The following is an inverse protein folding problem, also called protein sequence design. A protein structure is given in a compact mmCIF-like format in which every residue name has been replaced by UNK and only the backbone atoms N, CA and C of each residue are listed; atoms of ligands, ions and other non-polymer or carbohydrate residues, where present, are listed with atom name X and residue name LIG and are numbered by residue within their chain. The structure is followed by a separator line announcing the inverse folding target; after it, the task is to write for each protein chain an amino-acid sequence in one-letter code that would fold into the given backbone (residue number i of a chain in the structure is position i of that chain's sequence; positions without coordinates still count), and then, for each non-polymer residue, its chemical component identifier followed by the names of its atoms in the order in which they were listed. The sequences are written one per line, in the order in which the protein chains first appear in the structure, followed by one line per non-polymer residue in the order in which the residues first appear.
data_IF_019916179242
#
_entry.id   IF_019916179242
#
_cell.length_a   1.000
_cell.length_b   1.000
_cell.length_c   1.000
_cell.angle_alpha   90.00
_cell.angle_beta   90.00
_cell.angle_gamma   90.00
#
_symmetry.space_group_name_H-M   'P 1'
#
loop_
_entity.id
_entity.type
_entity.pdbx_description
1 polymer ?
#
# COMPACT_ATOMS: atom_id res chain seq x y z
N UNK A 1 5.35 -16.88 -0.98
CA UNK A 1 4.37 -16.91 -0.10
C UNK A 1 2.91 -17.10 -0.96
N UNK A 2 2.24 -18.61 -0.55
CA UNK A 2 1.27 -19.05 -1.39
C UNK A 2 -0.45 -19.40 -0.54
N UNK A 3 -0.76 -18.52 0.80
CA UNK A 3 -1.61 -18.51 1.68
C UNK A 3 -2.44 -17.49 1.19
N UNK A 4 -3.46 -17.94 0.54
CA UNK A 4 -4.65 -16.92 0.11
C UNK A 4 -5.53 -16.45 1.52
N UNK A 5 -6.33 -15.36 1.33
CA UNK A 5 -6.99 -14.77 2.44
C UNK A 5 -8.36 -15.13 2.57
N UNK A 6 -8.26 -15.80 1.90
CA UNK A 6 -9.90 -16.38 1.27
C UNK A 6 -10.09 -17.45 1.61
N UNK A 7 -8.80 -18.40 1.53
CA UNK A 7 -9.02 -19.96 1.65
C UNK A 7 -8.50 -20.45 2.68
N UNK A 8 -7.12 -20.02 3.25
CA UNK A 8 -6.22 -20.26 4.72
C UNK A 8 -6.51 -19.59 5.82
N UNK A 9 -5.62 -20.08 6.58
CA UNK A 9 -4.98 -19.45 7.95
C UNK A 9 -4.26 -18.33 7.15
N UNK A 10 -4.45 -17.35 7.80
CA UNK A 10 -2.85 -16.52 8.13
C UNK A 10 -2.79 -15.73 9.04
N UNK A 11 -1.37 -15.26 8.98
CA UNK A 11 -1.41 -14.43 10.53
C UNK A 11 -0.17 -13.52 9.95
N UNK A 12 -0.68 -12.82 10.91
CA UNK A 12 0.35 -11.38 10.96
C UNK A 12 1.01 -11.10 12.08
N UNK A 13 2.17 -10.56 12.46
CA UNK A 13 2.41 -9.63 13.91
C UNK A 13 2.77 -8.46 13.50
N UNK A 14 2.41 -7.32 14.04
CA UNK A 14 2.40 -5.75 13.86
C UNK A 14 3.71 -5.52 14.52
N UNK A 15 4.28 -3.96 14.37
CA UNK A 15 5.14 -3.83 14.95
C UNK A 15 4.87 -3.19 16.58
N UNK A 16 3.70 -3.46 16.86
CA UNK A 16 3.39 -2.87 18.01
C UNK A 16 3.27 -4.18 19.17
N UNK A 17 3.69 -5.50 18.48
CA UNK A 17 3.07 -6.52 18.99
C UNK A 17 2.13 -7.27 18.99
N UNK A 18 0.96 -6.89 18.40
CA UNK A 18 0.06 -8.06 18.36
C UNK A 18 -0.34 -8.99 17.21
N UNK A 19 -0.13 -10.28 17.56
CA UNK A 19 0.13 -11.16 16.88
C UNK A 19 -2.01 -11.25 16.03
N UNK A 20 -1.97 -11.16 14.80
CA UNK A 20 -3.28 -11.23 14.46
C UNK A 20 -3.40 -12.60 13.38
N UNK A 21 -4.33 -13.26 13.82
CA UNK A 21 -5.11 -14.39 13.08
C UNK A 21 -6.10 -14.21 12.31
N UNK A 22 -5.93 -13.97 11.10
CA UNK A 22 -7.28 -14.37 10.05
C UNK A 22 -7.79 -15.84 10.10
N UNK A 23 -8.63 -16.76 10.86
CA UNK A 23 -8.66 -18.06 10.43
C UNK A 23 -9.88 -18.52 9.75
N UNK A 24 -10.46 -19.50 8.80
CA UNK A 24 -10.88 -20.00 8.63
C UNK A 24 -11.91 -20.80 9.46
N UNK A 25 -13.32 -21.01 9.55
CA UNK A 25 -14.30 -21.11 10.39
C UNK A 25 -13.73 -22.23 11.13
N UNK A 26 -13.54 -23.68 10.45
CA UNK A 26 -12.83 -24.82 11.34
C UNK A 26 -12.08 -24.53 12.54
N UNK A 27 -10.79 -23.98 11.58
CA UNK A 27 -10.03 -24.03 12.45
C UNK A 27 -10.05 -22.59 13.90
N UNK A 28 -10.79 -21.66 13.76
CA UNK A 28 -11.07 -20.67 14.78
C UNK A 28 -12.07 -21.45 16.18
N UNK A 29 -13.15 -22.62 15.51
CA UNK A 29 -14.01 -23.11 16.72
C UNK A 29 -13.08 -24.24 17.08
N UNK A 30 -12.10 -25.20 16.55
CA UNK A 30 -11.11 -25.62 17.16
C UNK A 30 -10.01 -25.43 17.83
N UNK A 31 -9.74 -23.92 17.91
CA UNK A 31 -8.64 -23.42 18.40
C UNK A 31 -9.38 -22.30 20.29
N UNK A 32 -10.55 -22.74 19.91
CA UNK A 32 -10.80 -21.92 21.03
C UNK A 32 -11.07 -20.71 21.63
N UNK A 33 -9.94 -20.26 20.62
CA UNK A 33 -9.32 -18.78 20.54
C UNK A 33 -10.95 -17.49 20.70
N UNK A 34 -10.47 -16.91 21.64
CA UNK A 34 -11.60 -15.26 21.49
C UNK A 34 -11.38 -14.13 20.33
N UNK A 35 -12.24 -14.25 19.65
CA UNK A 35 -12.23 -13.38 18.23
C UNK A 35 -13.68 -12.79 17.68
N UNK A 36 -13.47 -12.43 16.65
CA UNK A 36 -14.71 -11.74 16.17
C UNK A 36 -15.00 -12.20 14.94
N UNK A 37 -15.89 -12.38 14.26
CA UNK A 37 -16.43 -13.19 13.54
C UNK A 37 -16.33 -11.75 12.41
N UNK A 38 -15.92 -12.03 11.40
CA UNK A 38 -15.91 -10.60 10.29
C UNK A 38 -17.24 -10.86 9.77
N UNK A 39 -18.20 -10.22 9.72
CA UNK A 39 -19.67 -9.93 9.47
C UNK A 39 -19.40 -9.46 8.34
N UNK A 40 -18.72 -8.46 7.72
CA UNK A 40 -18.99 -7.76 6.30
C UNK A 40 -17.89 -8.41 5.70
N UNK A 41 -18.24 -8.99 4.70
CA UNK A 41 -17.58 -9.41 3.29
C UNK A 41 -18.74 -9.48 2.57
N UNK A 42 -17.99 -9.04 1.49
CA UNK A 42 -19.04 -9.69 0.17
C UNK A 42 -18.51 -11.37 -0.63
N UNK A 43 -17.18 -11.49 0.11
CA UNK A 43 -17.50 -13.05 0.07
C UNK A 43 -18.84 -13.80 1.11
N UNK A 44 -18.80 -13.16 2.39
CA UNK A 44 -19.95 -13.62 3.24
C UNK A 44 -21.73 -13.08 2.27
N UNK A 45 -21.76 -12.58 1.57
CA UNK A 45 -23.05 -11.57 1.42
C UNK A 45 -23.08 -11.71 -0.07
N UNK A 46 -21.94 -11.68 -0.65
CA UNK A 46 -22.36 -11.64 -2.82
C UNK A 46 -21.72 -12.95 -3.34
N UNK A 47 -20.85 -13.94 -2.60
CA UNK A 47 -20.26 -14.89 -3.39
C UNK A 47 -21.86 -15.94 -3.05
N UNK A 48 -22.01 -17.07 -3.79
CA UNK A 48 -22.94 -17.97 -3.62
C UNK A 48 -22.88 -18.83 -2.97
N UNK A 49 -21.47 -19.06 -1.86
CA UNK A 49 -21.02 -19.65 -0.82
C UNK A 49 -20.16 -18.91 0.27
N UNK A 50 -20.78 -18.38 1.38
CA UNK A 50 -19.75 -17.44 1.87
C UNK A 50 -19.02 -18.53 2.63
N UNK A 51 -17.76 -18.58 2.57
CA UNK A 51 -16.83 -18.51 4.19
C UNK A 51 -16.89 -18.07 5.25
N UNK A 52 -17.37 -18.23 5.68
CA UNK A 52 -16.97 -17.31 7.01
C UNK A 52 -15.33 -17.18 7.58
N UNK A 53 -15.03 -15.78 8.07
CA UNK A 53 -13.68 -15.81 8.69
C UNK A 53 -13.85 -14.86 9.75
N UNK A 54 -13.16 -15.57 10.69
CA UNK A 54 -12.80 -15.15 11.69
C UNK A 54 -11.40 -14.63 12.53
N UNK A 55 -11.53 -13.33 13.23
CA UNK A 55 -10.04 -12.79 13.36
C UNK A 55 -10.18 -12.41 14.55
N UNK A 56 -8.84 -12.97 15.38
CA UNK A 56 -8.35 -13.07 16.51
C UNK A 56 -7.08 -12.32 16.95
N UNK A 57 -7.20 -11.73 17.89
CA UNK A 57 -5.94 -10.61 18.28
C UNK A 57 -5.06 -10.93 19.69
N UNK A 58 -4.49 -11.04 19.42
CA UNK A 58 -3.37 -11.48 20.76
C UNK A 58 -1.86 -10.07 20.60
N UNK A 59 -2.46 -9.38 22.11
CA UNK A 59 -1.69 -8.59 22.15
C UNK A 59 -0.27 -8.91 22.98
N UNK A 60 0.91 -9.73 22.46
CA UNK A 60 2.07 -10.01 23.08
C UNK A 60 2.90 -8.73 23.83
N UNK A 61 2.76 -7.72 23.68
CA UNK A 61 3.39 -6.93 24.21
C UNK A 61 2.67 -5.91 25.42
N UNK A 62 1.59 -5.98 25.23
CA UNK A 62 1.15 -4.95 26.50
C UNK A 62 0.08 -5.38 27.31
N UNK A 63 -0.18 -6.71 26.88
CA UNK A 63 -1.76 -7.27 27.42
C UNK A 63 -0.54 -8.65 28.93
N UNK A 64 -1.22 -8.35 29.75
CA UNK A 64 -0.61 -8.74 30.98
C UNK A 64 -1.17 -10.22 30.95
N UNK A 65 -2.76 -10.65 30.25
CA UNK A 65 -3.06 -11.85 30.10
C UNK A 65 -1.99 -12.48 29.22
N UNK A 66 -1.35 -11.84 28.65
CA UNK A 66 -0.41 -13.16 27.52
C UNK A 66 0.49 -12.93 27.79
N UNK A 67 1.50 -12.85 28.92
CA UNK A 67 2.69 -12.91 29.35
C UNK A 67 2.84 -14.38 30.06
N UNK A 68 4.08 -14.39 30.06
CA UNK A 68 4.77 -16.39 30.46
C UNK A 68 3.99 -16.66 31.82
N UNK A 69 3.17 -17.61 31.66
CA UNK A 69 2.73 -18.51 33.49
C UNK A 69 1.76 -17.98 33.60
N UNK A 70 0.54 -17.18 32.48
CA UNK A 70 -0.86 -17.14 32.96
C UNK A 70 -1.91 -17.73 32.36
N UNK A 71 -2.90 -18.46 32.51
CA UNK A 71 -3.84 -19.05 32.20
C UNK A 71 -4.48 -18.97 30.76
N UNK A 72 -4.42 -17.58 30.77
CA UNK A 72 -4.19 -17.25 28.83
C UNK A 72 -2.86 -17.05 28.30
N UNK A 73 -1.95 -17.15 28.40
CA UNK A 73 -0.98 -17.44 27.76
C UNK A 73 -0.31 -19.22 27.74
N UNK A 74 -0.73 -19.32 28.56
CA UNK A 74 -0.51 -21.30 28.70
C UNK A 74 -1.53 -21.83 27.58
N UNK A 75 -2.88 -21.00 27.51
CA UNK A 75 -4.17 -21.58 26.22
C UNK A 75 -3.30 -21.21 25.38
N UNK A 76 -3.17 -20.42 24.68
CA UNK A 76 -2.56 -19.85 23.80
C UNK A 76 -1.56 -20.55 23.14
N UNK A 77 -0.70 -20.82 24.03
CA UNK A 77 0.81 -21.62 23.91
C UNK A 77 0.13 -23.30 23.40
N UNK A 78 -1.05 -23.73 23.97
CA UNK A 78 -1.39 -25.09 23.68
C UNK A 78 -2.05 -25.54 22.77
N UNK A 79 -2.97 -24.23 22.17
CA UNK A 79 -3.69 -23.75 20.74
C UNK A 79 -2.27 -23.68 19.52
N UNK A 80 -1.07 -22.89 19.53
CA UNK A 80 -0.14 -23.25 18.65
C UNK A 80 0.37 -24.57 18.94
N UNK A 81 0.72 -25.24 19.76
CA UNK A 81 1.41 -26.72 20.11
C UNK A 81 0.71 -27.90 19.37
N UNK A 82 -0.96 -27.80 19.35
CA UNK A 82 -1.62 -28.70 18.80
C UNK A 82 -2.89 -28.33 17.99
N UNK A 83 -3.38 -27.30 17.54
CA UNK A 83 -4.46 -26.85 16.63
C UNK A 83 -3.59 -26.46 15.62
N UNK A 84 -3.04 -25.31 15.80
CA UNK A 84 -2.12 -24.36 15.02
C UNK A 84 -0.46 -24.66 14.93
N UNK A 85 -0.42 -26.43 14.73
CA UNK A 85 0.75 -26.72 14.31
C UNK A 85 1.49 -26.84 13.46
N UNK A 86 0.53 -26.70 11.98
CA UNK A 86 1.16 -26.62 10.63
C UNK A 86 1.91 -25.59 10.84
N UNK A 87 3.66 -25.85 9.95
CA UNK A 87 4.09 -24.95 9.28
C UNK A 87 3.73 -23.65 8.44
N UNK A 88 3.86 -22.69 9.14
CA UNK A 88 3.90 -21.40 8.65
C UNK A 88 4.77 -20.20 7.81
N UNK A 89 4.45 -19.95 7.15
CA UNK A 89 5.70 -19.31 5.78
C UNK A 89 6.09 -17.75 6.52
N UNK A 90 7.05 -17.22 6.96
CA UNK A 90 7.09 -15.82 7.36
C UNK A 90 7.35 -15.07 6.71
N UNK A 91 7.51 -14.00 5.98
CA UNK A 91 8.10 -12.58 5.54
C UNK A 91 8.64 -11.44 6.78
N UNK A 92 9.39 -11.63 7.00
CA UNK A 92 10.25 -10.78 8.28
C UNK A 92 11.00 -9.56 7.56
N UNK A 93 10.86 -8.13 8.63
CA UNK A 93 12.06 -7.30 8.14
C UNK A 93 11.91 -6.73 9.85
N UNK A 94 13.15 -6.46 10.43
CA UNK A 94 13.68 -6.12 11.45
C UNK A 94 14.45 -4.46 11.50
N UNK A 95 13.21 -3.21 11.42
CA UNK A 95 14.29 -2.12 11.29
C UNK A 95 14.02 -1.61 12.89
N UNK A 96 15.16 -0.71 12.83
CA UNK A 96 15.07 0.37 13.75
C UNK A 96 14.54 1.32 14.00
N UNK A 97 13.83 1.49 14.71
CA UNK A 97 12.54 2.25 14.49
C UNK A 97 13.15 4.12 14.50
N UNK A 98 14.13 4.30 15.30
CA UNK A 98 14.94 5.79 15.06
C UNK A 98 15.98 6.07 14.36
N UNK A 99 16.58 4.90 13.54
CA UNK A 99 17.44 4.76 12.69
C UNK A 99 16.79 4.79 10.72
N UNK A 100 15.90 3.72 10.70
CA UNK A 100 15.43 3.72 10.18
C UNK A 100 16.16 1.87 9.05
N UNK A 101 17.07 2.25 10.20
CA UNK A 101 18.59 0.24 9.60
C UNK A 101 18.11 -0.82 10.19
N UNK A 102 18.29 -1.67 9.58
CA UNK A 102 18.02 -2.92 9.70
C UNK A 102 19.42 -3.52 11.06
N UNK A 103 18.67 -3.79 11.89
CA UNK A 103 20.11 -4.00 13.51
C UNK A 103 20.78 -5.28 12.51
N UNK A 104 21.88 -5.67 12.73
CA UNK A 104 22.79 -6.29 12.53
C UNK A 104 23.16 -7.29 12.97
N UNK A 105 22.70 -8.42 11.84
CA UNK A 105 22.70 -9.50 12.45
C UNK A 105 21.48 -10.16 13.11
N UNK A 106 19.95 -9.40 13.25
CA UNK A 106 18.95 -9.95 13.82
C UNK A 106 18.51 -10.92 13.89
N UNK A 107 18.67 -11.52 12.37
CA UNK A 107 18.28 -12.95 12.45
C UNK A 107 19.17 -13.80 13.20
N UNK A 108 20.52 -14.10 13.93
CA UNK A 108 20.90 -14.84 14.76
C UNK A 108 20.31 -14.98 15.59
N UNK A 109 19.12 -13.86 16.20
CA UNK A 109 18.39 -14.68 17.12
C UNK A 109 17.09 -14.71 16.85
N UNK A 110 16.41 -15.81 15.85
CA UNK A 110 15.89 -16.72 15.43
C UNK A 110 16.35 -17.74 16.28
N UNK A 111 15.17 -18.81 16.69
CA UNK A 111 15.55 -19.99 16.96
C UNK A 111 16.20 -21.01 16.04
N UNK A 112 17.65 -21.83 16.77
CA UNK A 112 17.81 -22.37 15.41
C UNK A 112 17.21 -23.54 14.59
N UNK A 113 15.70 -24.19 15.31
CA UNK A 113 14.57 -24.69 14.45
C UNK A 113 14.76 -24.06 13.37
N UNK A 114 14.17 -22.94 13.33
CA UNK A 114 13.80 -22.09 12.23
C UNK A 114 14.69 -22.13 11.18
N UNK A 115 14.73 -22.32 9.92
CA UNK A 115 15.40 -22.10 8.18
C UNK A 115 14.82 -20.65 7.98
N UNK A 116 15.35 -19.91 8.41
CA UNK A 116 15.47 -18.27 7.60
C UNK A 116 15.92 -18.96 6.12
N UNK A 117 15.09 -18.75 4.68
CA UNK A 117 15.57 -18.14 4.16
C UNK A 117 15.81 -16.56 3.80
N UNK A 118 17.09 -16.14 3.58
CA UNK A 118 17.02 -14.52 2.92
C UNK A 118 16.72 -14.32 1.70
N UNK A 119 15.74 -13.78 1.76
CA UNK A 119 14.73 -12.86 0.47
C UNK A 119 15.68 -11.85 -0.09
N UNK A 120 16.63 -12.32 -1.02
CA UNK A 120 17.15 -10.83 -1.70
C UNK A 120 16.45 -10.07 -2.53
N UNK A 121 16.16 -8.84 -1.99
CA UNK A 121 15.02 -7.70 -3.07
C UNK A 121 16.54 -7.04 -4.27
N UNK A 122 14.96 -7.49 -5.02
CA UNK A 122 15.83 -7.02 -6.25
C UNK A 122 16.31 -5.81 -6.53
N UNK A 123 17.20 -5.27 -7.12
CA UNK A 123 17.67 -3.82 -7.36
C UNK A 123 16.40 -3.20 -8.09
N UNK A 124 16.52 -1.76 -7.39
CA UNK A 124 15.27 -0.95 -8.35
C UNK A 124 15.39 -1.14 -9.68
N UNK A 125 13.85 -0.75 -10.26
CA UNK A 125 14.19 -0.74 -11.81
C UNK A 125 14.09 0.80 -11.85
N UNK A 126 15.01 1.39 -12.83
CA UNK A 126 14.57 2.76 -13.50
C UNK A 126 14.19 2.05 -14.66
N UNK A 127 12.80 2.78 -14.81
CA UNK A 127 12.42 3.14 -16.45
C UNK A 127 12.09 4.38 -16.55
N UNK A 128 12.59 5.13 -17.72
CA UNK A 128 11.76 6.15 -18.70
C UNK A 128 11.37 5.74 -19.40
N UNK A 129 9.70 6.52 -18.90
CA UNK A 129 8.92 6.07 -20.40
C UNK A 129 8.99 6.91 -22.30
N UNK A 130 9.47 5.98 -22.43
CA UNK A 130 9.31 5.61 -23.82
C UNK A 130 7.36 6.09 -23.93
N UNK A 131 6.82 7.03 -24.47
CA UNK A 131 6.72 8.09 -25.83
C UNK A 131 7.40 9.34 -25.59
N UNK A 132 8.46 9.91 -26.85
CA UNK A 132 9.36 11.40 -26.92
C UNK A 132 8.55 12.25 -26.19
N UNK A 133 7.19 11.91 -25.76
CA UNK A 133 6.80 13.75 -25.29
C UNK A 133 5.43 13.09 -24.91
N UNK A 134 4.75 13.34 -23.25
CA UNK A 134 3.81 12.88 -22.67
C UNK A 134 2.78 14.64 -22.28
N UNK A 135 1.51 14.27 -22.58
CA UNK A 135 0.50 15.61 -21.90
C UNK A 135 0.91 15.61 -20.42
N UNK A 136 1.35 16.10 -19.75
CA UNK A 136 1.82 16.36 -18.51
C UNK A 136 0.71 16.91 -17.43
N UNK A 137 -0.61 16.64 -16.96
CA UNK A 137 -1.36 17.11 -16.38
C UNK A 137 -0.67 18.86 -14.90
N UNK A 138 -1.38 19.69 -15.01
CA UNK A 138 -0.68 20.27 -13.82
C UNK A 138 -1.02 20.52 -12.68
N UNK A 139 -0.64 20.28 -11.70
CA UNK A 139 -0.07 20.02 -10.30
C UNK A 139 -0.68 21.29 -9.60
N UNK A 140 -0.57 22.87 -10.15
CA UNK A 140 -1.24 23.75 -9.92
C UNK A 140 -2.58 24.12 -9.34
N UNK A 141 -3.20 23.27 -9.76
CA UNK A 141 -4.81 23.11 -9.84
C UNK A 141 -5.26 22.31 -8.07
N UNK A 142 -4.46 21.48 -7.78
CA UNK A 142 -4.73 20.49 -6.77
C UNK A 142 -4.13 21.18 -5.31
N UNK A 143 -4.54 22.56 -4.63
CA UNK A 143 -4.16 23.28 -3.86
C UNK A 143 -4.66 23.29 -2.71
N UNK A 144 -4.44 23.63 -1.53
CA UNK A 144 -5.82 23.82 -0.06
C UNK A 144 -6.38 24.96 -0.01
N UNK A 145 -6.55 26.07 -1.14
CA UNK A 145 -7.47 26.69 -1.34
C UNK A 145 -7.91 26.75 -2.53
N UNK A 146 -7.69 25.58 -3.17
CA UNK A 146 -8.93 24.95 -4.52
C UNK A 146 -9.77 24.02 -3.51
N UNK A 147 -9.20 22.98 -2.67
CA UNK A 147 -10.37 22.39 -1.67
C UNK A 147 -11.17 22.95 -0.80
N UNK A 148 -10.75 24.13 -0.09
CA UNK A 148 -11.41 24.92 0.75
C UNK A 148 -12.61 25.37 0.49
N UNK A 149 -12.57 26.01 -0.67
CA UNK A 149 -13.31 26.97 -1.49
C UNK A 149 -14.16 26.60 -2.59
N UNK A 150 -13.70 25.21 -3.28
CA UNK A 150 -14.33 24.92 -4.50
C UNK A 150 -14.49 23.03 -4.46
N UNK A 151 -14.57 22.17 -3.27
CA UNK A 151 -14.47 21.08 -2.68
C UNK A 151 -14.47 20.42 -4.00
N UNK A 152 -16.06 20.19 -4.39
CA UNK A 152 -16.12 19.38 -5.65
C UNK A 152 -15.65 19.50 -6.84
N UNK A 153 -14.90 20.80 -7.68
CA UNK A 153 -14.33 21.03 -8.54
C UNK A 153 -12.73 20.13 -8.01
N UNK A 154 -12.20 20.36 -6.81
CA UNK A 154 -11.20 19.97 -6.73
C UNK A 154 -10.71 18.38 -6.73
N UNK A 155 -11.96 17.66 -6.01
CA UNK A 155 -12.10 16.42 -6.65
C UNK A 155 -12.37 15.67 -7.80
N UNK A 156 -12.97 16.58 -8.53
CA UNK A 156 -13.19 16.34 -9.84
C UNK A 156 -11.83 16.00 -10.85
N UNK A 157 -10.71 17.40 -10.21
CA UNK A 157 -9.23 16.93 -11.01
C UNK A 157 -8.45 16.37 -10.03
N UNK A 158 -8.67 16.01 -9.01
CA UNK A 158 -7.95 15.22 -8.29
C UNK A 158 -7.91 13.81 -9.18
N UNK A 159 -9.28 13.60 -9.24
CA UNK A 159 -9.75 11.93 -9.81
C UNK A 159 -9.03 11.91 -11.28
N UNK A 160 -9.59 13.10 -12.10
CA UNK A 160 -8.63 13.54 -13.37
C UNK A 160 -7.31 13.06 -13.25
N UNK A 161 -6.84 13.47 -12.53
CA UNK A 161 -5.15 12.78 -12.35
C UNK A 161 -4.98 11.92 -11.78
N UNK A 162 -5.33 11.63 -11.18
CA UNK A 162 -5.30 9.63 -10.59
C UNK A 162 -5.89 8.59 -11.54
N UNK A 163 -6.65 9.46 -12.71
CA UNK A 163 -7.00 8.12 -13.61
C UNK A 163 -5.81 8.54 -14.66
N UNK A 164 -5.26 9.15 -14.97
CA UNK A 164 -4.15 9.72 -16.14
C UNK A 164 -3.19 9.26 -15.15
N UNK A 165 -2.60 9.11 -13.83
CA UNK A 165 -1.64 8.38 -13.64
C UNK A 165 -1.77 7.12 -13.35
N UNK A 166 -2.85 6.39 -13.58
CA UNK A 166 -3.18 4.75 -13.40
C UNK A 166 -2.68 4.20 -15.18
N UNK A 167 -3.20 5.78 -16.27
CA UNK A 167 -3.26 5.32 -17.73
C UNK A 167 -1.17 5.03 -17.77
N UNK A 168 -0.60 5.74 -16.88
CA UNK A 168 0.76 6.25 -17.30
C UNK A 168 1.58 5.10 -16.70
N UNK A 169 1.06 4.66 -15.35
CA UNK A 169 1.49 2.86 -14.84
C UNK A 169 1.08 1.82 -16.10
N UNK A 170 -0.25 1.89 -16.13
CA UNK A 170 -0.10 0.66 -17.21
C UNK A 170 0.47 1.30 -19.14
N UNK A 171 1.48 1.64 -19.26
CA UNK A 171 2.02 2.31 -20.35
C UNK A 171 1.12 2.83 -21.59
N UNK A 172 -0.30 3.21 -21.16
CA UNK A 172 -1.35 3.42 -22.26
C UNK A 172 -0.86 4.47 -23.24
N UNK A 173 -0.94 4.47 -24.67
CA UNK A 173 -0.39 5.27 -25.65
C UNK A 173 -1.68 6.32 -25.24
N UNK A 174 -2.46 6.24 -24.97
CA UNK A 174 -3.49 7.64 -24.45
C UNK A 174 -2.92 9.14 -23.96
N UNK A 175 -1.65 8.83 -23.21
CA UNK A 175 -1.54 9.89 -22.58
C UNK A 175 -0.19 10.71 -23.39
N UNK A 176 0.03 10.11 -24.77
CA UNK A 176 1.06 10.71 -25.43
C UNK A 176 0.97 11.65 -26.35
N UNK A 177 1.76 12.59 -26.45
CA UNK A 177 1.29 13.89 -27.45
C UNK A 177 0.60 13.14 -28.65
N UNK A 178 1.48 12.02 -29.03
CA UNK A 178 1.39 11.85 -30.82
C UNK A 178 0.49 10.82 -30.96
N UNK A 179 -0.39 10.12 -30.37
CA UNK A 179 -1.66 9.89 -30.21
C UNK A 179 -2.36 10.35 -30.82
N UNK A 180 -2.92 9.92 -32.41
CA UNK A 180 -3.66 10.47 -33.24
C UNK A 180 -5.06 10.04 -33.17
N UNK A 181 -5.27 8.86 -32.37
CA UNK A 181 -6.71 8.01 -31.70
C UNK A 181 -7.66 8.77 -30.93
N UNK A 182 -7.00 9.92 -30.76
CA UNK A 182 -7.74 11.23 -29.65
C UNK A 182 -9.48 11.34 -30.73
N UNK A 183 -9.26 11.14 -31.83
CA UNK A 183 -10.39 11.45 -32.78
C UNK A 183 -11.42 10.19 -32.78
N UNK A 184 -11.16 8.79 -32.01
CA UNK A 184 -11.78 7.77 -32.38
C UNK A 184 -12.76 7.69 -31.47
N UNK A 185 -14.02 7.13 -32.15
CA UNK A 185 -15.38 7.10 -31.62
C UNK A 185 -15.15 5.82 -30.55
N UNK A 186 -14.18 5.20 -30.02
CA UNK A 186 -14.21 4.05 -29.22
C UNK A 186 -13.63 4.52 -28.02
N UNK A 187 -12.89 5.56 -27.86
CA UNK A 187 -12.09 6.15 -26.56
C UNK A 187 -12.39 7.35 -26.77
N UNK A 188 -12.94 7.95 -25.61
CA UNK A 188 -13.00 9.38 -25.21
C UNK A 188 -11.83 10.14 -24.14
N UNK A 189 -11.14 9.37 -23.77
CA UNK A 189 -10.29 10.15 -22.54
C UNK A 189 -9.28 11.12 -23.88
N UNK A 190 -9.41 12.25 -22.66
CA UNK A 190 -8.74 13.36 -22.71
C UNK A 190 -7.52 13.57 -21.32
N UNK A 191 -6.15 14.24 -22.04
CA UNK A 191 -5.63 14.05 -20.81
C UNK A 191 -5.98 15.15 -19.88
N UNK A 192 -6.08 15.74 -18.56
CA UNK A 192 -6.48 16.56 -18.47
C UNK A 192 -5.84 17.52 -17.79
N UNK A 193 -6.88 18.72 -18.56
CA UNK A 193 -6.95 20.74 -18.81
C UNK A 193 -6.38 20.75 -17.60
N UNK A 194 -5.69 21.63 -17.71
CA UNK A 194 -4.48 22.01 -18.06
C UNK A 194 -3.07 21.36 -18.18
N UNK A 195 -2.86 20.95 -19.35
CA UNK A 195 -1.50 20.28 -19.45
C UNK A 195 -0.45 20.83 -20.18
N UNK A 196 0.70 20.19 -20.31
CA UNK A 196 2.02 20.89 -21.07
C UNK A 196 3.07 19.74 -21.47
N UNK A 197 3.35 19.38 -22.64
CA UNK A 197 4.48 18.29 -23.37
C UNK A 197 5.10 18.34 -22.48
N UNK A 198 5.47 16.95 -21.82
CA UNK A 198 6.92 16.88 -20.97
C UNK A 198 7.50 15.29 -20.68
N UNK A 199 8.16 15.13 -19.95
CA UNK A 199 8.87 13.95 -19.79
C UNK A 199 8.14 13.27 -18.05
N UNK A 200 8.36 12.02 -18.05
CA UNK A 200 8.26 11.58 -16.49
C UNK A 200 9.31 11.08 -16.80
N UNK A 201 9.79 10.45 -15.17
CA UNK A 201 11.11 9.71 -15.12
C UNK A 201 10.07 8.43 -13.65
N UNK A 202 9.94 7.24 -13.98
CA UNK A 202 9.42 6.19 -13.03
C UNK A 202 10.69 5.63 -12.13
N UNK A 203 10.48 4.89 -10.61
CA UNK A 203 11.41 4.60 -10.00
C UNK A 203 10.82 3.50 -9.44
N UNK A 204 10.55 2.13 -10.01
CA UNK A 204 9.86 1.23 -9.33
C UNK A 204 10.34 0.01 -7.94
N UNK A 205 10.34 -0.17 -7.12
CA UNK A 205 11.11 -0.98 -6.45
C UNK A 205 9.98 -2.09 -5.88
N UNK A 206 10.23 -3.45 -5.96
CA UNK A 206 9.24 -4.22 -5.75
C UNK A 206 9.74 -5.47 -4.59
N UNK A 207 8.80 -5.34 -3.73
CA UNK A 207 9.04 -6.73 -2.82
C UNK A 207 8.77 -6.32 -1.44
N UNK A 208 9.23 -6.90 -0.20
CA UNK A 208 9.24 -6.72 1.24
C UNK A 208 9.36 -5.82 1.83
N UNK A 209 8.92 -4.36 1.19
CA UNK A 209 9.42 -3.12 1.58
C UNK A 209 8.88 -2.94 2.93
N UNK A 210 9.57 -1.78 4.12
CA UNK A 210 9.20 -1.74 5.29
C UNK A 210 8.65 -0.30 5.26
N UNK A 211 7.61 0.06 6.10
CA UNK A 211 7.15 1.68 5.82
C UNK A 211 8.29 2.81 5.90
N UNK A 212 9.22 2.94 6.82
CA UNK A 212 10.71 3.24 6.94
C UNK A 212 11.15 3.98 5.43
N UNK A 213 11.12 2.56 4.46
CA UNK A 213 11.86 2.73 3.31
C UNK A 213 10.75 3.80 2.63
N UNK A 214 9.70 3.14 2.61
CA UNK A 214 8.81 4.31 1.66
C UNK A 214 8.75 5.81 2.48
N UNK A 215 8.66 5.75 3.87
CA UNK A 215 8.63 6.98 4.51
C UNK A 215 10.57 7.85 3.99
N UNK A 216 11.27 7.31 3.96
CA UNK A 216 12.73 7.65 3.24
C UNK A 216 12.29 8.08 1.54
N UNK A 217 11.56 7.28 0.81
CA UNK A 217 11.13 7.77 -0.42
C UNK A 217 10.71 9.28 -0.70
N UNK A 218 9.42 9.38 0.57
CA UNK A 218 8.89 10.27 0.67
C UNK A 218 9.40 11.47 1.12
N UNK A 219 10.22 11.32 1.98
CA UNK A 219 11.42 12.29 2.50
C UNK A 219 12.32 13.15 1.40
N UNK A 220 12.72 12.49 0.42
CA UNK A 220 13.45 13.07 -0.75
C UNK A 220 13.01 13.57 -1.91
N UNK A 221 11.04 13.30 -2.03
CA UNK A 221 10.47 13.99 -3.03
C UNK A 221 10.44 15.36 -3.19
N UNK A 222 10.76 16.36 -2.44
CA UNK A 222 10.75 17.74 -2.21
C UNK A 222 11.93 18.16 -2.80
N UNK A 223 13.34 17.18 -2.45
CA UNK A 223 14.53 17.66 -3.22
C UNK A 223 14.69 17.39 -4.53
N UNK A 224 13.98 15.82 -5.11
CA UNK A 224 13.82 15.54 -6.61
C UNK A 224 13.07 16.31 -7.25
N UNK A 225 12.01 17.13 -6.49
CA UNK A 225 11.07 18.25 -7.56
C UNK A 225 12.00 19.04 -8.32
N UNK A 226 12.33 19.96 -6.65
CA UNK A 226 13.33 20.74 -7.01
C UNK A 226 14.35 20.77 -7.35
N UNK A 227 15.26 19.81 -7.45
CA UNK A 227 16.23 19.41 -8.50
C UNK A 227 15.74 19.55 -9.77
N UNK A 228 14.77 19.13 -9.80
CA UNK A 228 14.64 18.84 -11.57
C UNK A 228 14.28 20.07 -12.16
N UNK A 229 13.20 20.81 -11.31
CA UNK A 229 12.73 22.46 -11.77
C UNK A 229 14.16 23.08 -11.84
N UNK A 230 15.22 23.13 -11.12
CA UNK A 230 16.33 23.49 -11.42
C UNK A 230 16.93 23.16 -12.65
N UNK A 231 17.17 22.14 -13.08
CA UNK A 231 17.44 21.74 -14.54
C UNK A 231 16.75 21.86 -15.61
N UNK A 232 15.41 22.04 -15.72
CA UNK A 232 14.59 22.66 -16.61
C UNK A 232 14.42 24.17 -16.30
N UNK A 233 14.43 24.95 -15.55
CA UNK A 233 13.94 26.16 -15.36
C UNK A 233 15.45 27.43 -16.02
N UNK A 234 16.47 26.32 -16.81
CA UNK A 234 17.38 26.55 -17.17
C UNK A 234 17.13 26.98 -18.76
N UNK A 235 15.99 26.56 -19.28
CA UNK A 235 14.90 27.12 -20.17
C UNK A 235 14.07 27.93 -19.96
N UNK A 236 14.26 29.37 -20.23
CA UNK A 236 13.66 30.26 -20.10
C UNK A 236 12.00 30.60 -20.30
N UNK A 237 11.58 29.52 -20.60
CA UNK A 237 10.42 29.91 -20.86
C UNK A 237 9.38 30.08 -19.77
N UNK A 238 8.90 30.91 -19.41
CA UNK A 238 7.60 32.03 -18.27
C UNK A 238 6.27 31.00 -18.47
N UNK A 239 6.49 30.16 -19.17
CA UNK A 239 5.30 29.20 -19.34
C UNK A 239 5.36 28.11 -18.90
N UNK A 240 6.59 27.29 -18.51
CA UNK A 240 6.32 25.94 -17.83
C UNK A 240 5.73 26.27 -16.41
N UNK A 241 5.25 24.89 -16.59
CA UNK A 241 4.73 24.78 -15.22
C UNK A 241 5.93 23.96 -14.08
N UNK A 242 5.99 24.40 -13.07
CA UNK A 242 7.09 23.37 -12.15
C UNK A 242 6.66 21.74 -12.35
N UNK A 243 7.60 21.31 -12.22
CA UNK A 243 7.36 19.55 -11.86
C UNK A 243 6.40 19.46 -10.63
N UNK A 244 6.47 18.04 -10.43
CA UNK A 244 5.70 17.47 -9.45
C UNK A 244 5.74 15.60 -9.91
N UNK A 245 5.67 15.65 -8.45
CA UNK A 245 5.81 13.60 -8.12
C UNK A 245 4.95 12.88 -7.86
N UNK A 246 4.72 11.53 -8.10
CA UNK A 246 3.90 10.91 -7.59
C UNK A 246 4.80 9.35 -6.93
N UNK A 247 4.02 9.26 -5.43
CA UNK A 247 4.90 8.34 -4.85
C UNK A 247 3.20 7.16 -5.18
N UNK A 248 3.13 6.30 -5.38
CA UNK A 248 2.36 5.28 -5.47
C UNK A 248 3.03 3.66 -4.35
N UNK A 249 2.41 3.22 -3.54
CA UNK A 249 2.52 2.11 -2.67
C UNK A 249 1.72 1.15 -2.72
N UNK A 250 2.09 -0.04 -3.42
CA UNK A 250 0.75 -1.48 -3.81
C UNK A 250 1.41 -2.41 -2.58
N UNK A 251 -0.29 -2.57 -1.68
CA UNK A 251 0.23 -3.01 -0.66
C UNK A 251 0.00 -5.17 -1.26
N UNK A 252 0.16 -6.25 0.05
CA UNK A 252 -0.25 -7.33 -0.71
C UNK A 252 -1.29 -7.54 -0.15
N UNK A 253 -1.96 -8.34 -1.80
CA UNK A 253 -3.25 -8.78 -1.65
C UNK A 253 -3.90 -9.46 -0.30
N UNK A 254 -3.09 -9.82 0.14
CA UNK A 254 -3.28 -11.48 1.03
C UNK A 254 -3.08 -10.64 2.57
N UNK A 255 -3.13 -9.69 3.11
CA UNK A 255 -2.74 -8.78 4.15
C UNK A 255 -3.66 -9.10 4.95
N UNK A 256 -3.62 -9.65 6.38
CA UNK A 256 -4.92 -9.33 7.08
C UNK A 256 -4.66 -8.13 7.97
N UNK A 257 -4.17 -7.14 7.63
CA UNK A 257 -4.37 -6.38 8.96
C UNK A 257 -3.99 -4.87 7.70
N UNK A 258 -4.55 -3.97 7.81
CA UNK A 258 -4.92 -2.51 7.18
C UNK A 258 -4.47 -1.61 7.94
N UNK A 259 -4.42 -0.45 7.84
CA UNK A 259 -4.20 1.10 7.96
C UNK A 259 -4.91 0.88 9.96
N UNK A 260 -3.88 1.18 10.78
CA UNK A 260 -3.98 1.74 12.40
C UNK A 260 -4.46 0.59 13.03
N UNK A 261 -4.46 -0.72 12.44
CA UNK A 261 -4.97 -1.79 13.58
C UNK A 261 -6.52 -1.97 13.09
N UNK A 262 -6.84 -1.23 12.33
CA UNK A 262 -8.59 -1.31 12.00
C UNK A 262 -8.76 -2.99 11.72
N UNK A 263 -9.50 -3.57 11.85
CA UNK A 263 -9.80 -5.26 11.51
C UNK A 263 -10.38 -4.72 10.05
N UNK A 264 -10.11 -5.68 9.10
CA UNK A 264 -10.61 -5.11 7.73
C UNK A 264 -11.84 -6.50 7.56
N UNK A 265 -13.07 -6.03 7.29
CA UNK A 265 -14.21 -6.99 6.75
C UNK A 265 -13.52 -7.26 5.31
N UNK A 266 -12.66 -8.13 5.03
CA UNK A 266 -11.69 -8.47 3.74
C UNK A 266 -12.66 -8.90 2.37
N UNK A 267 -12.57 -8.13 1.72
CA UNK A 267 -13.26 -7.96 -0.20
C UNK A 267 -12.27 -8.63 -0.69
N UNK A 268 -12.23 -9.52 -0.59
CA UNK A 268 -11.06 -10.10 -2.09
C UNK A 268 -9.69 -10.16 -1.88
N UNK A 269 -9.44 -8.81 -1.43
CA UNK A 269 -7.95 -8.15 -2.12
C UNK A 269 -8.02 -7.08 -0.67
N UNK A 270 -6.90 -7.95 0.63
CA UNK A 270 -5.99 -6.90 1.24
C UNK A 270 -4.63 -5.53 0.83
N UNK A 271 -5.10 -5.23 -0.33
CA UNK A 271 -4.40 -4.69 -0.68
C UNK A 271 -4.46 -2.74 0.02
N UNK A 272 -3.39 -2.42 0.40
CA UNK A 272 -3.21 -1.35 1.53
C UNK A 272 -2.95 0.00 -0.04
N UNK A 273 -3.13 0.00 -1.43
CA UNK A 273 -2.66 0.87 -2.11
C UNK A 273 -2.78 2.13 -2.00
N UNK A 274 -2.07 3.18 -1.96
CA UNK A 274 -2.33 4.80 -1.82
C UNK A 274 -1.54 5.19 -3.32
N UNK A 275 -1.70 6.28 -3.15
CA UNK A 275 -0.43 7.15 -4.00
C UNK A 275 -0.63 8.54 -3.50
N UNK A 276 0.82 9.25 -3.13
CA UNK A 276 0.59 10.62 -2.63
C UNK A 276 1.27 11.33 -4.07
N UNK A 277 0.44 12.31 -4.54
CA UNK A 277 0.84 12.97 -5.27
C UNK A 277 1.46 14.55 -4.73
N UNK A 278 2.95 14.99 -4.81
CA UNK A 278 3.28 16.44 -3.95
C UNK A 278 4.00 17.19 -5.56
N UNK A 279 3.23 18.72 -5.08
CA UNK A 279 3.46 19.53 -5.79
C UNK A 279 4.74 19.89 -5.85
N UNK A 280 5.38 21.18 -6.02
CA UNK A 280 6.52 22.14 -5.63
C UNK A 280 6.32 23.06 -4.33
N UNK A 281 5.25 23.29 -3.91
CA UNK A 281 4.71 24.50 -2.89
C UNK A 281 5.06 22.97 -1.45
N UNK A 282 5.26 21.69 -1.65
CA UNK A 282 5.21 20.48 -0.70
C UNK A 282 3.26 20.74 -0.37
N UNK A 283 2.69 21.16 -1.00
CA UNK A 283 1.17 20.48 -0.92
C UNK A 283 1.33 19.24 -1.28
N UNK A 284 0.21 18.48 -1.26
CA UNK A 284 -0.16 17.29 -1.80
C UNK A 284 -1.37 16.35 -2.10
N UNK A 285 -1.82 15.46 -2.46
CA UNK A 285 -2.74 14.85 -2.29
C UNK A 285 -3.00 13.47 -2.48
N UNK A 286 -3.54 12.66 -0.93
CA UNK A 286 -3.10 11.37 -1.04
C UNK A 286 -4.78 10.55 -1.23
N UNK A 287 -4.69 9.67 -2.17
CA UNK A 287 -5.11 9.17 -2.57
C UNK A 287 -5.60 7.49 -1.84
N UNK A 288 -6.04 7.49 -1.65
CA UNK A 288 -6.25 5.83 -0.43
C UNK A 288 -7.61 5.17 -1.30
N UNK A 289 -6.55 3.69 -1.82
CA UNK A 289 -7.82 2.89 -2.39
C UNK A 289 -8.69 2.39 -1.74
N UNK A 290 -9.69 2.82 -0.57
CA UNK A 290 -10.69 1.91 -0.03
C UNK A 290 -11.56 1.07 -0.16
N UNK A 291 -11.38 -0.42 -0.10
CA UNK A 291 -12.23 -1.35 -0.29
C UNK A 291 -13.63 -0.74 0.19
N UNK A 292 -14.78 -1.35 -0.40
CA UNK A 292 -16.34 -1.30 -0.08
C UNK A 292 -16.91 -1.59 1.49
N UNK A 293 -15.87 -1.71 1.99
CA UNK A 293 -15.82 -1.91 3.93
C UNK A 293 -15.10 -1.21 4.73
N UNK A 294 -13.86 -0.89 3.98
CA UNK A 294 -12.89 -0.36 4.73
C UNK A 294 -13.71 1.20 5.80
N UNK A 295 -13.42 1.83 6.94
CA UNK A 295 -13.57 2.54 7.17
C UNK A 295 -12.50 3.98 6.89
N UNK A 296 -12.54 4.70 7.14
CA UNK A 296 -11.92 5.81 6.65
C UNK A 296 -11.07 6.49 8.06
N UNK A 297 -10.40 7.05 8.77
CA UNK A 297 -9.50 7.47 9.49
C UNK A 297 -8.88 8.55 9.45
#
# INVERSE_FOLDING_TARGET
MNTRIDQHDVFALTPSGHFIFDLTKDTYELSGLTGGRLTSSPTTTTLPNPVPRFVVTVDLHTDPAFQPGTKAYTRFRWTLDNILNAPAEFALTCIDPQTGAEPAQWHNRLPAAWSPERIDMPAPTWTTTSPTTLGAPFFTQLNSKVARQLPEIFRDRAQEIFEWLGLYYHESPRIAETDRSRQSSISHYQVPKPHQSGVALTLSYSGFLSPYTVLAFYRQLPHLIRKWNESVIDRQDPKAQPAWAALSVWGFKDAPVSYGLKQRNVLSSGENDYSLLLGPDNEGVLYQVCDILDEYS
#
